data_IF_788816958589
#
_entry.id   IF_788816958589
#
_cell.length_a   1.000
_cell.length_b   1.000
_cell.length_c   1.000
_cell.angle_alpha   90.00
_cell.angle_beta   90.00
_cell.angle_gamma   90.00
#
_symmetry.space_group_name_H-M   'P 1'
#
loop_
_entity.id
_entity.type
_entity.pdbx_description
1 polymer ?
#
# COMPACT_ATOMS: atom_id res chain seq x y z
N UNK A 1 35.11 102.85 -40.59
CA UNK A 1 35.41 101.87 -40.23
C UNK A 1 35.16 102.12 -38.73
N UNK A 2 34.23 101.05 -38.18
CA UNK A 2 33.76 100.76 -36.82
C UNK A 2 33.40 99.66 -37.05
N UNK A 3 34.24 98.38 -35.85
CA UNK A 3 33.79 97.54 -35.30
C UNK A 3 32.34 96.92 -34.61
N UNK A 4 32.10 95.80 -34.82
CA UNK A 4 30.48 95.56 -34.41
C UNK A 4 30.76 94.03 -34.04
N UNK A 5 30.80 93.48 -32.58
CA UNK A 5 31.22 92.67 -31.85
C UNK A 5 29.48 92.07 -31.93
N UNK A 6 29.54 90.94 -32.10
CA UNK A 6 28.36 89.74 -31.80
C UNK A 6 28.70 88.44 -32.43
N UNK A 7 28.90 87.44 -31.63
CA UNK A 7 28.56 85.85 -32.02
C UNK A 7 29.21 85.13 -31.11
N UNK A 8 29.60 85.05 -29.62
CA UNK A 8 30.30 84.10 -29.08
C UNK A 8 29.44 83.47 -28.52
N UNK A 9 27.72 83.35 -29.04
CA UNK A 9 26.44 82.65 -28.62
C UNK A 9 26.70 81.24 -29.41
N UNK A 10 27.16 81.23 -30.48
CA UNK A 10 27.64 80.18 -31.19
C UNK A 10 28.08 78.94 -30.38
N UNK A 11 29.21 79.41 -30.26
CA UNK A 11 29.62 77.97 -29.51
C UNK A 11 29.46 77.77 -27.58
N UNK A 12 28.48 78.43 -27.63
CA UNK A 12 28.20 78.16 -26.50
C UNK A 12 26.51 76.83 -26.11
N UNK A 13 26.23 76.96 -27.42
CA UNK A 13 24.78 76.44 -28.19
C UNK A 13 25.15 74.76 -28.59
N UNK A 14 26.98 74.67 -28.53
CA UNK A 14 27.21 73.50 -29.33
C UNK A 14 27.98 72.25 -27.70
N UNK A 15 27.93 73.06 -26.72
CA UNK A 15 28.27 71.80 -25.86
C UNK A 15 26.94 71.53 -25.03
N UNK A 16 26.07 72.30 -25.00
CA UNK A 16 24.78 71.25 -23.95
C UNK A 16 23.90 70.16 -24.57
N UNK A 17 24.70 69.95 -26.15
CA UNK A 17 23.63 68.55 -26.81
C UNK A 17 24.81 67.12 -26.39
N UNK A 18 25.53 67.39 -25.69
CA UNK A 18 26.55 66.48 -25.27
C UNK A 18 25.91 65.38 -23.73
N UNK A 19 24.88 66.10 -22.94
CA UNK A 19 24.81 65.77 -21.69
C UNK A 19 23.79 65.54 -22.37
N UNK A 20 23.29 64.02 -22.99
CA UNK A 20 22.61 62.88 -22.71
C UNK A 20 23.04 61.80 -22.16
N UNK A 21 22.43 61.71 -21.13
CA UNK A 21 22.66 60.37 -19.87
C UNK A 21 22.61 59.80 -20.73
N UNK A 22 23.64 58.17 -21.68
CA UNK A 22 23.47 57.15 -21.56
C UNK A 22 22.57 56.53 -20.47
N UNK A 23 21.50 56.49 -20.86
CA UNK A 23 20.08 55.26 -20.14
C UNK A 23 20.67 53.84 -21.17
N UNK A 24 21.92 53.02 -21.00
CA UNK A 24 21.67 51.79 -21.52
C UNK A 24 20.77 51.48 -21.18
N UNK A 25 19.78 50.82 -22.44
CA UNK A 25 18.73 49.82 -21.75
C UNK A 25 19.47 48.64 -21.15
N UNK A 26 19.56 48.42 -19.97
CA UNK A 26 19.43 46.92 -18.86
C UNK A 26 18.74 46.43 -20.24
N UNK A 27 19.21 45.98 -21.12
CA UNK A 27 18.68 44.51 -21.63
C UNK A 27 19.11 43.53 -20.26
N UNK A 28 17.56 43.47 -20.00
CA UNK A 28 17.02 42.63 -19.14
C UNK A 28 16.55 41.61 -19.67
N UNK A 29 17.93 40.90 -20.82
CA UNK A 29 17.45 39.80 -20.85
C UNK A 29 16.45 38.98 -19.84
N UNK A 30 15.65 39.03 -20.16
CA UNK A 30 14.40 37.81 -19.47
C UNK A 30 15.13 36.28 -19.38
N UNK A 31 16.13 36.12 -18.77
CA UNK A 31 16.50 35.07 -18.74
C UNK A 31 14.78 33.80 -18.41
N UNK A 32 14.67 33.05 -19.19
CA UNK A 32 13.38 32.48 -19.25
C UNK A 32 13.43 31.93 -17.86
N UNK A 33 12.28 32.10 -17.52
CA UNK A 33 11.96 31.24 -15.76
C UNK A 33 11.85 30.23 -15.94
N UNK A 34 13.13 29.70 -16.75
CA UNK A 34 12.41 28.59 -16.98
C UNK A 34 14.06 27.71 -16.00
N UNK A 35 15.01 28.29 -15.07
CA UNK A 35 16.28 27.33 -15.21
C UNK A 35 15.56 27.40 -12.98
N UNK A 36 15.61 25.95 -12.73
CA UNK A 36 15.27 25.40 -11.42
C UNK A 36 16.51 25.73 -10.10
N UNK A 37 17.98 25.64 -11.02
CA UNK A 37 18.61 26.00 -9.91
C UNK A 37 19.00 27.11 -9.27
N UNK A 38 18.45 28.18 -10.36
CA UNK A 38 17.91 29.42 -10.14
C UNK A 38 16.94 29.86 -9.21
N UNK A 39 15.64 29.03 -9.79
CA UNK A 39 14.66 29.70 -8.81
C UNK A 39 15.27 29.25 -6.98
N UNK A 40 15.68 27.69 -7.26
CA UNK A 40 16.05 26.95 -5.45
C UNK A 40 16.85 28.39 -5.03
N UNK A 41 18.39 29.02 -5.54
CA UNK A 41 18.71 30.05 -5.21
C UNK A 41 18.04 31.14 -4.41
N UNK A 42 17.20 31.78 -5.32
CA UNK A 42 16.44 32.77 -4.98
C UNK A 42 15.70 32.76 -3.89
N UNK A 43 14.95 31.27 -3.63
CA UNK A 43 14.28 30.65 -2.77
C UNK A 43 14.84 31.00 -1.15
N UNK A 44 16.16 31.03 -1.06
CA UNK A 44 16.80 30.64 0.13
C UNK A 44 16.78 31.95 0.70
N UNK A 45 16.47 33.38 -0.17
CA UNK A 45 16.83 34.38 -0.07
C UNK A 45 15.30 35.15 0.78
N UNK A 46 13.89 34.50 0.17
CA UNK A 46 12.94 34.99 -0.23
C UNK A 46 12.16 34.78 1.19
N UNK A 47 10.96 35.70 1.35
CA UNK A 47 10.20 34.86 2.13
C UNK A 47 9.64 33.95 2.32
N UNK A 48 9.26 33.26 3.72
CA UNK A 48 8.47 31.74 3.39
C UNK A 48 7.44 31.38 2.50
N UNK A 49 6.48 32.29 1.86
CA UNK A 49 5.39 31.99 1.20
C UNK A 49 5.89 32.21 -0.39
N UNK A 50 6.80 33.45 -0.82
CA UNK A 50 7.63 33.38 -1.53
C UNK A 50 8.72 32.05 -2.36
N UNK A 51 9.15 31.38 -0.96
CA UNK A 51 10.19 30.81 -1.27
C UNK A 51 9.45 29.26 -1.59
N UNK A 52 8.49 29.12 -0.54
CA UNK A 52 7.81 27.81 -0.76
C UNK A 52 6.82 27.57 -2.36
N UNK A 53 6.40 28.72 -3.07
CA UNK A 53 6.23 29.14 -4.37
C UNK A 53 7.23 28.91 -5.22
N UNK A 54 8.52 29.31 -4.97
CA UNK A 54 9.31 29.20 -6.21
C UNK A 54 9.87 27.94 -6.09
N UNK A 55 10.11 26.94 -4.91
CA UNK A 55 10.48 25.59 -4.86
C UNK A 55 9.61 24.63 -5.77
N UNK A 56 7.82 25.35 -5.73
CA UNK A 56 6.87 24.44 -6.44
C UNK A 56 7.80 24.58 -7.37
N UNK A 57 7.64 25.81 -8.38
CA UNK A 57 8.06 25.78 -9.75
C UNK A 57 9.16 25.27 -10.15
N UNK A 58 10.47 25.21 -9.55
CA UNK A 58 11.67 24.49 -9.81
C UNK A 58 11.14 23.19 -9.35
N UNK A 59 10.45 22.69 -8.75
CA UNK A 59 9.93 21.09 -8.87
C UNK A 59 9.40 20.60 -9.78
N UNK A 60 8.36 21.19 -10.36
CA UNK A 60 7.51 21.22 -11.75
C UNK A 60 8.65 21.28 -13.02
N UNK A 61 9.76 21.96 -12.84
CA UNK A 61 10.09 22.22 -14.66
C UNK A 61 11.61 21.05 -14.12
N UNK A 62 12.23 20.36 -12.87
CA UNK A 62 12.65 19.63 -12.50
C UNK A 62 11.70 17.89 -13.28
N UNK A 63 10.18 18.21 -12.66
CA UNK A 63 9.32 16.97 -12.97
C UNK A 63 9.62 16.77 -14.91
N UNK A 64 8.87 18.41 -15.25
CA UNK A 64 8.49 18.16 -16.77
C UNK A 64 10.27 18.07 -17.96
N UNK A 65 11.54 18.22 -16.91
CA UNK A 65 12.65 17.91 -17.27
C UNK A 65 13.18 16.41 -17.45
N UNK A 66 12.54 15.16 -16.94
CA UNK A 66 12.59 14.23 -16.59
C UNK A 66 13.76 13.83 -15.31
N UNK A 67 13.57 14.87 -14.27
CA UNK A 67 14.46 14.77 -13.13
C UNK A 67 13.63 14.78 -11.73
N UNK A 68 13.03 13.70 -11.98
CA UNK A 68 11.89 13.28 -10.99
C UNK A 68 12.26 12.66 -9.40
N UNK A 69 14.18 12.13 -9.57
CA UNK A 69 14.47 11.94 -8.15
C UNK A 69 14.93 13.56 -7.42
N UNK A 70 15.49 14.40 -8.25
CA UNK A 70 15.25 15.84 -7.74
C UNK A 70 14.13 16.53 -7.73
N UNK A 71 12.95 16.59 -8.46
CA UNK A 71 12.11 17.00 -8.12
C UNK A 71 10.77 16.94 -7.07
N UNK A 72 11.04 15.16 -7.30
CA UNK A 72 10.53 14.63 -5.55
C UNK A 72 11.03 15.04 -4.24
N UNK A 73 12.40 15.18 -3.82
CA UNK A 73 13.16 15.62 -2.53
C UNK A 73 12.59 17.05 -2.04
N UNK A 74 12.65 18.07 -3.80
CA UNK A 74 11.97 19.48 -3.61
C UNK A 74 10.47 19.37 -2.73
N UNK A 75 9.91 18.99 -3.67
CA UNK A 75 8.23 18.93 -3.44
C UNK A 75 7.77 18.24 -1.93
N UNK A 76 8.72 16.92 -1.49
CA UNK A 76 8.67 16.95 0.12
C UNK A 76 8.74 17.55 0.61
N UNK A 77 9.83 18.29 0.64
CA UNK A 77 10.25 19.57 1.59
C UNK A 77 9.65 20.57 1.83
N UNK A 78 8.40 21.21 0.80
CA UNK A 78 7.87 22.56 0.80
C UNK A 78 7.01 22.08 2.10
N UNK A 79 6.87 23.35 2.63
CA UNK A 79 5.94 23.74 3.62
C UNK A 79 4.19 24.16 2.88
N UNK A 80 3.73 23.11 2.95
CA UNK A 80 2.51 23.42 2.05
C UNK A 80 1.69 24.16 2.63
N UNK A 81 1.54 24.61 3.94
CA UNK A 81 1.11 25.97 4.91
C UNK A 81 1.46 27.23 4.91
N UNK A 82 2.42 27.24 3.62
CA UNK A 82 2.82 28.71 3.30
C UNK A 82 2.31 28.59 1.48
N UNK A 83 2.06 27.75 1.09
CA UNK A 83 1.29 27.43 0.00
C UNK A 83 -0.25 27.85 -0.24
N UNK A 84 -0.41 28.93 -1.50
CA UNK A 84 -1.99 29.12 -1.36
C UNK A 84 -3.01 28.19 -1.59
N UNK A 85 -4.27 28.26 -1.54
CA UNK A 85 -4.77 27.02 -1.83
C UNK A 85 -4.66 26.27 -3.44
N UNK A 86 -4.72 27.30 -4.90
CA UNK A 86 -4.24 26.92 -5.80
C UNK A 86 -2.70 26.10 -5.73
N UNK A 87 -1.99 26.41 -5.35
CA UNK A 87 -0.46 25.72 -5.12
C UNK A 87 -0.46 25.02 -4.55
N UNK A 88 -1.19 24.77 -3.29
CA UNK A 88 -1.24 23.39 -2.67
C UNK A 88 -1.74 22.39 -3.32
N UNK A 89 -3.17 22.67 -4.09
CA UNK A 89 -3.84 21.71 -4.96
C UNK A 89 -2.45 20.98 -6.13
N UNK A 90 -1.58 22.20 -6.47
CA UNK A 90 -0.98 22.02 -7.84
C UNK A 90 0.59 21.11 -7.34
N UNK A 91 1.04 21.10 -5.98
CA UNK A 91 1.75 21.13 -5.06
C UNK A 91 1.39 19.07 -4.87
N UNK A 92 0.26 19.21 -4.26
CA UNK A 92 -0.20 17.29 -3.72
C UNK A 92 -0.51 16.62 -5.13
N UNK A 93 -0.92 17.37 -6.55
CA UNK A 93 -1.03 16.14 -7.52
C UNK A 93 0.62 16.21 -8.13
N UNK A 94 1.29 16.79 -8.45
CA UNK A 94 2.57 16.95 -8.31
C UNK A 94 3.73 16.32 -7.44
N UNK A 95 3.35 16.01 -6.23
CA UNK A 95 3.95 15.16 -5.27
C UNK A 95 3.18 13.74 -5.08
N UNK A 96 2.20 13.87 -5.61
CA UNK A 96 1.50 12.34 -5.90
C UNK A 96 2.21 11.77 -6.68
N UNK A 97 2.05 12.33 -7.97
CA UNK A 97 2.58 11.70 -9.21
C UNK A 97 3.98 11.27 -9.32
N UNK A 98 4.58 12.03 -8.79
CA UNK A 98 5.79 11.85 -8.32
C UNK A 98 6.26 11.09 -7.00
N UNK A 99 5.86 10.21 -6.28
CA UNK A 99 5.31 9.56 -5.23
C UNK A 99 5.39 8.10 -5.87
N UNK A 100 4.11 7.85 -6.84
CA UNK A 100 4.07 6.57 -7.77
C UNK A 100 5.11 6.93 -8.67
N UNK A 101 5.90 7.50 -9.45
CA UNK A 101 6.66 7.44 -10.39
C UNK A 101 8.00 6.95 -10.09
N UNK A 102 8.61 7.39 -8.75
CA UNK A 102 9.33 7.17 -7.46
C UNK A 102 9.06 5.34 -6.78
N UNK A 103 8.14 5.32 -6.57
CA UNK A 103 7.92 3.96 -5.45
C UNK A 103 8.17 4.82 -4.26
N UNK A 104 7.74 5.99 -3.91
CA UNK A 104 7.24 6.60 -2.15
C UNK A 104 6.41 6.71 -1.95
N UNK A 105 5.91 5.61 -1.59
CA UNK A 105 4.54 5.73 -1.17
C UNK A 105 3.80 7.37 0.24
N UNK A 106 5.20 7.09 0.57
CA UNK A 106 5.23 8.34 2.15
C UNK A 106 4.59 9.59 1.19
N UNK A 107 5.40 10.16 0.46
CA UNK A 107 4.97 11.28 -0.26
C UNK A 107 3.38 11.34 -1.32
N UNK A 108 2.93 10.03 -1.83
CA UNK A 108 1.69 9.98 -2.15
C UNK A 108 0.74 10.43 -1.04
N UNK A 109 0.69 10.01 0.56
CA UNK A 109 0.15 10.11 2.14
C UNK A 109 0.28 11.36 2.12
N UNK A 110 1.71 12.11 1.70
CA UNK A 110 1.51 13.59 1.96
C UNK A 110 0.75 14.48 0.97
N UNK A 111 0.80 14.35 -0.01
CA UNK A 111 0.07 14.57 -0.77
C UNK A 111 -1.70 14.54 -0.39
N UNK A 112 -1.86 13.56 -0.23
CA UNK A 112 -3.38 13.33 0.40
C UNK A 112 -4.06 13.78 1.52
N UNK A 113 -3.16 14.12 1.90
CA UNK A 113 -3.64 15.14 3.49
C UNK A 113 -4.47 16.57 2.45
N UNK A 114 -3.80 16.80 1.30
CA UNK A 114 -4.98 17.90 1.03
C UNK A 114 -6.47 17.63 1.03
N UNK A 115 -6.62 16.54 0.71
CA UNK A 115 -8.16 15.87 0.96
C UNK A 115 -8.71 16.32 2.36
N UNK A 116 -8.18 16.39 3.60
CA UNK A 116 -8.81 16.82 4.86
C UNK A 116 -9.00 18.34 4.83
N UNK A 117 -8.12 19.19 3.82
CA UNK A 117 -7.62 20.94 3.96
C UNK A 117 -8.94 21.39 3.55
N UNK A 118 -9.07 20.95 2.34
CA UNK A 118 -9.21 21.56 0.73
C UNK A 118 -10.23 20.75 0.06
N UNK A 119 -11.17 21.23 -0.53
CA UNK A 119 -12.41 20.43 -1.70
C UNK A 119 -11.24 20.84 -3.05
N UNK A 120 -10.80 19.79 -3.51
CA UNK A 120 -10.19 19.84 -5.29
C UNK A 120 -11.51 19.91 -6.07
N UNK A 121 -11.43 19.96 -7.17
CA UNK A 121 -12.41 19.82 -8.20
C UNK A 121 -12.48 17.89 -8.39
N UNK A 122 -13.28 17.58 -8.58
CA UNK A 122 -13.60 16.18 -8.48
C UNK A 122 -12.95 15.78 -9.04
N UNK A 123 -12.47 15.34 -10.23
CA UNK A 123 -11.53 15.02 -10.93
C UNK A 123 -10.44 14.31 -10.37
N UNK A 124 -9.57 15.36 -9.92
CA UNK A 124 -8.59 16.09 -9.20
C UNK A 124 -8.77 15.01 -7.43
N UNK A 125 -9.42 15.20 -6.95
CA UNK A 125 -10.20 14.24 -5.65
C UNK A 125 -10.09 13.18 -6.17
N UNK A 126 -10.58 13.06 -6.92
CA UNK A 126 -10.52 11.40 -7.05
C UNK A 126 -9.33 10.85 -7.35
N UNK A 127 -8.40 11.35 -8.24
CA UNK A 127 -6.69 10.77 -8.70
C UNK A 127 -6.54 10.47 -7.55
N UNK A 128 -6.52 11.60 -6.48
CA UNK A 128 -5.60 11.79 -5.04
C UNK A 128 -6.17 10.57 -4.29
N UNK A 129 -7.46 10.26 -4.55
CA UNK A 129 -7.84 9.66 -2.99
C UNK A 129 -7.61 8.24 -3.89
N UNK A 130 -7.60 7.79 -5.07
CA UNK A 130 -6.86 6.48 -5.77
C UNK A 130 -5.68 6.11 -5.57
N UNK A 131 -4.98 7.65 -5.86
CA UNK A 131 -3.29 7.46 -5.77
C UNK A 131 -2.84 7.24 -4.02
N UNK A 132 -3.72 7.62 -2.49
CA UNK A 132 -3.80 7.66 -1.52
C UNK A 132 -4.03 6.36 -0.81
N UNK A 133 -5.25 5.77 -1.72
CA UNK A 133 -5.69 4.50 -1.05
C UNK A 133 -4.76 3.21 -1.60
N UNK A 134 -4.25 3.21 -2.63
CA UNK A 134 -2.94 2.24 -3.42
C UNK A 134 -2.14 2.68 -2.39
N UNK A 135 -1.28 4.14 -2.48
CA UNK A 135 0.06 4.28 -1.64
C UNK A 135 0.01 3.87 0.16
N UNK A 136 -1.49 3.76 1.14
CA UNK A 136 -1.68 3.35 2.27
C UNK A 136 -1.86 1.75 2.48
N UNK A 137 -2.51 1.27 1.01
CA UNK A 137 -2.29 -0.57 0.93
C UNK A 137 -1.01 -1.27 1.05
N UNK A 138 0.19 -0.23 0.24
CA UNK A 138 1.49 -0.17 0.26
C UNK A 138 2.35 -0.43 1.76
N UNK A 139 1.97 0.41 2.54
CA UNK A 139 2.50 0.92 3.84
C UNK A 139 1.21 0.10 4.64
N UNK A 140 0.67 -1.23 4.46
CA UNK A 140 0.26 -2.15 5.40
C UNK A 140 -1.08 -1.17 6.23
N UNK A 141 -1.54 -0.77 5.85
CA UNK A 141 -2.34 0.53 6.38
C UNK A 141 -3.78 -0.19 6.02
N UNK A 142 -4.50 -1.22 5.86
CA UNK A 142 -5.71 -1.57 4.91
C UNK A 142 -6.37 -1.26 5.12
N UNK A 143 -7.04 -0.48 6.34
CA UNK A 143 -8.33 0.13 6.91
C UNK A 143 -8.53 1.56 6.20
N UNK A 144 -7.46 2.27 6.67
CA UNK A 144 -7.56 3.67 5.88
C UNK A 144 -7.58 3.65 4.29
N UNK A 145 -6.70 2.43 3.69
CA UNK A 145 -6.49 2.40 2.21
C UNK A 145 -7.92 1.58 1.78
N UNK A 146 -8.86 1.05 2.50
CA UNK A 146 -9.82 0.81 2.03
C UNK A 146 -11.05 1.67 2.50
N UNK A 147 -10.66 2.67 3.28
CA UNK A 147 -12.02 3.86 3.24
C UNK A 147 -11.46 4.64 2.19
N UNK A 148 -11.06 5.04 1.52
CA UNK A 148 -10.30 5.77 0.71
C UNK A 148 -11.00 5.42 -0.74
N UNK A 149 -10.42 4.26 -1.53
CA UNK A 149 -10.89 2.99 -2.50
C UNK A 149 -12.59 2.75 -2.33
N UNK A 150 -13.38 2.81 -0.89
CA UNK A 150 -14.95 2.50 -1.34
C UNK A 150 -15.46 3.90 -1.29
N UNK A 151 -14.74 5.01 -0.71
CA UNK A 151 -15.22 6.50 -1.30
C UNK A 151 -15.11 6.84 -2.25
N UNK A 152 -13.96 6.39 -3.06
CA UNK A 152 -13.75 7.03 -4.35
C UNK A 152 -14.77 5.58 -5.54
N UNK A 153 -14.81 4.55 -5.06
CA UNK A 153 -15.85 4.20 -5.72
C UNK A 153 -17.36 4.06 -5.88
N UNK A 154 -17.93 4.17 -4.22
CA UNK A 154 -19.07 4.99 -4.28
C UNK A 154 -19.57 6.53 -5.35
N UNK A 155 -18.05 7.17 -5.31
CA UNK A 155 -18.13 8.40 -6.61
C UNK A 155 -18.39 8.22 -8.13
N UNK A 156 -17.94 6.93 -8.15
CA UNK A 156 -17.38 6.67 -9.88
C UNK A 156 -17.77 5.70 -10.63
N UNK A 157 -18.61 4.90 -9.48
CA UNK A 157 -19.08 3.00 -9.85
C UNK A 157 -17.74 2.30 -10.42
N UNK A 158 -16.91 2.45 -10.31
CA UNK A 158 -15.98 1.96 -10.71
C UNK A 158 -15.57 0.69 -10.45
N UNK A 159 -15.66 -0.66 -11.61
CA UNK A 159 -15.50 -2.20 -10.65
C UNK A 159 -13.76 -2.02 -11.10
N UNK A 160 -12.55 -0.94 -11.59
CA UNK A 160 -11.17 -1.20 -11.43
C UNK A 160 -10.92 -1.18 -9.95
N UNK A 161 -11.63 -0.80 -9.30
CA UNK A 161 -11.33 -0.31 -7.30
C UNK A 161 -11.83 -1.82 -7.07
N UNK A 162 -12.76 -2.78 -7.69
CA UNK A 162 -13.19 -4.27 -7.17
C UNK A 162 -11.94 -5.11 -6.54
N UNK A 163 -10.30 -4.93 -6.84
CA UNK A 163 -9.56 -5.73 -6.72
C UNK A 163 -8.95 -5.35 -5.81
N UNK A 164 -8.43 -4.38 -5.97
CA UNK A 164 -7.55 -2.95 -4.71
C UNK A 164 -8.72 -3.27 -2.97
N UNK A 165 -10.09 -2.75 -3.64
CA UNK A 165 -10.62 -2.68 -2.38
C UNK A 165 -10.79 -3.89 -1.68
N UNK A 166 -10.82 -5.59 -2.65
CA UNK A 166 -10.62 -6.62 -1.96
C UNK A 166 -9.45 -6.90 -0.99
N UNK A 167 -8.49 -6.45 -1.88
CA UNK A 167 -7.10 -6.87 -1.43
C UNK A 167 -7.37 -5.90 0.26
N UNK A 168 -7.78 -5.06 0.51
CA UNK A 168 -7.82 -4.02 1.65
C UNK A 168 -8.63 -5.15 2.40
N UNK A 169 -9.75 -5.48 1.92
CA UNK A 169 -10.98 -5.33 3.16
C UNK A 169 -10.44 -6.97 3.66
N UNK A 170 -9.77 -8.07 2.36
CA UNK A 170 -9.50 -9.23 3.11
C UNK A 170 -8.82 -9.28 4.27
N UNK A 171 -7.94 -8.79 4.31
CA UNK A 171 -7.11 -8.51 5.38
C UNK A 171 -7.37 -7.97 6.60
N UNK A 172 -8.67 -6.90 7.03
CA UNK A 172 -8.83 -6.39 7.99
C UNK A 172 -9.56 -7.44 9.35
N UNK A 173 -8.45 -7.58 10.40
CA UNK A 173 -9.20 -8.00 11.30
C UNK A 173 -10.61 -7.72 11.67
N UNK A 174 -11.85 -8.70 11.99
CA UNK A 174 -13.34 -8.44 12.34
C UNK A 174 -13.49 -6.98 12.80
N UNK A 175 -12.65 -7.07 14.30
CA UNK A 175 -13.15 -5.79 14.96
C UNK A 175 -12.67 -4.75 14.44
N UNK A 176 -11.55 -4.08 13.23
CA UNK A 176 -11.42 -3.84 12.08
C UNK A 176 -12.40 -3.08 11.09
N UNK A 177 -13.07 -3.84 10.46
CA UNK A 177 -14.25 -4.09 9.63
C UNK A 177 -15.52 -3.17 10.43
N UNK A 178 -15.73 -3.35 11.69
CA UNK A 178 -17.19 -2.89 12.44
C UNK A 178 -16.71 -1.61 12.68
N UNK A 179 -15.05 -0.68 12.07
CA UNK A 179 -15.38 0.54 12.43
C UNK A 179 -15.50 1.02 10.66
N UNK A 180 -15.65 0.42 10.10
CA UNK A 180 -16.45 0.71 8.95
C UNK A 180 -17.82 0.74 8.79
N UNK A 181 -18.42 -0.43 9.45
CA UNK A 181 -20.18 -1.03 8.92
C UNK A 181 -20.42 0.40 10.15
N UNK A 182 -20.00 1.14 10.36
CA UNK A 182 -20.73 2.82 10.65
C UNK A 182 -21.13 3.66 9.59
N UNK A 183 -20.64 3.20 8.14
CA UNK A 183 -21.18 3.70 6.98
C UNK A 183 -22.46 3.82 6.52
N UNK A 184 -23.14 4.83 6.05
CA UNK A 184 -24.21 4.72 5.39
C UNK A 184 -24.32 4.66 4.05
N UNK A 185 -23.10 4.23 3.45
CA UNK A 185 -22.90 3.92 2.19
C UNK A 185 -23.38 2.98 2.06
N UNK A 186 -24.31 2.63 0.90
CA UNK A 186 -24.95 1.60 0.55
C UNK A 186 -23.91 0.29 0.12
N UNK A 187 -23.11 1.01 -0.74
CA UNK A 187 -22.09 0.35 -1.76
C UNK A 187 -20.75 -0.49 -0.16
N UNK A 188 -20.46 0.48 0.98
CA UNK A 188 -19.67 0.04 1.72
C UNK A 188 -20.25 -1.14 2.54
N UNK A 189 -21.43 -1.03 3.10
CA UNK A 189 -22.49 -1.98 3.93
C UNK A 189 -22.16 -3.42 2.64
N UNK A 190 -22.34 -3.66 1.45
CA UNK A 190 -22.47 -4.34 0.26
C UNK A 190 -21.14 -5.09 0.21
N UNK A 191 -20.20 -4.40 0.35
CA UNK A 191 -18.98 -4.97 0.45
C UNK A 191 -18.20 -5.50 1.66
N UNK A 192 -18.99 -4.81 2.86
CA UNK A 192 -18.46 -5.78 4.11
C UNK A 192 -19.66 -7.18 4.60
N UNK A 193 -20.65 -7.02 3.70
CA UNK A 193 -21.60 -8.46 3.41
C UNK A 193 -20.89 -9.47 2.94
N UNK A 194 -20.46 -8.76 1.60
CA UNK A 194 -19.72 -10.05 0.71
C UNK A 194 -18.33 -10.34 1.13
N UNK A 195 -17.36 -9.21 2.26
CA UNK A 195 -16.69 -9.89 2.63
C UNK A 195 -16.64 -11.11 4.26
N UNK A 196 -17.93 -10.64 4.70
CA UNK A 196 -18.25 -11.74 5.73
C UNK A 196 -18.53 -13.17 5.18
N UNK A 197 -19.28 -13.06 4.12
CA UNK A 197 -19.87 -14.05 3.10
C UNK A 197 -18.63 -15.11 2.80
N UNK A 198 -17.40 -14.45 2.19
CA UNK A 198 -15.89 -15.59 1.64
C UNK A 198 -15.33 -15.89 2.89
N UNK A 199 -15.63 -14.84 4.18
CA UNK A 199 -15.03 -15.45 5.08
C UNK A 199 -15.48 -16.55 5.68
N UNK A 200 -16.86 -16.78 5.63
CA UNK A 200 -17.36 -17.61 6.98
C UNK A 200 -17.72 -18.93 5.89
N UNK A 201 -17.98 -18.92 4.48
CA UNK A 201 -17.87 -20.03 3.58
C UNK A 201 -16.82 -20.65 3.07
N UNK A 202 -15.45 -20.11 4.01
CA UNK A 202 -13.97 -20.92 3.77
C UNK A 202 -14.09 -22.80 3.81
N UNK A 203 -15.02 -23.02 4.16
CA UNK A 203 -15.13 -24.56 4.05
C UNK A 203 -15.81 -25.20 2.99
N UNK A 204 -17.06 -24.53 2.23
CA UNK A 204 -17.65 -25.03 1.82
C UNK A 204 -18.21 -24.30 0.51
N UNK A 205 -17.22 -24.42 -0.76
CA UNK A 205 -16.91 -23.39 -2.20
C UNK A 205 -18.56 -23.50 -2.83
N UNK A 206 -18.62 -24.93 -2.67
CA UNK A 206 -19.77 -24.71 -3.98
C UNK A 206 -20.96 -23.80 -2.80
N UNK A 207 -21.31 -23.96 -1.25
CA UNK A 207 -22.38 -23.37 -1.03
C UNK A 207 -21.88 -21.91 -0.95
N UNK A 208 -20.47 -21.31 -0.67
CA UNK A 208 -19.80 -19.99 -0.96
C UNK A 208 -20.75 -19.00 -1.84
N UNK A 209 -20.07 -19.61 -3.17
CA UNK A 209 -20.69 -19.48 -4.45
C UNK A 209 -22.13 -19.40 -4.76
N UNK A 210 -22.90 -20.17 -4.43
CA UNK A 210 -24.47 -20.13 -3.79
C UNK A 210 -24.52 -18.85 -3.21
N UNK A 211 -24.50 -18.40 -2.23
CA UNK A 211 -24.29 -17.33 -1.06
C UNK A 211 -23.80 -16.02 -2.04
N UNK A 212 -22.98 -16.09 -2.53
CA UNK A 212 -22.23 -15.54 -3.25
C UNK A 212 -22.99 -14.84 -4.72
N UNK A 213 -23.62 -15.62 -5.45
CA UNK A 213 -25.01 -15.78 -6.40
C UNK A 213 -26.08 -14.71 -5.62
N UNK A 214 -26.50 -15.64 -4.68
CA UNK A 214 -27.58 -14.93 -3.70
C UNK A 214 -27.75 -13.22 -3.44
N UNK A 215 -26.36 -13.12 -2.99
CA UNK A 215 -25.55 -11.64 -2.50
C UNK A 215 -26.02 -10.61 -3.54
N UNK A 216 -25.01 -11.52 -5.19
CA UNK A 216 -25.08 -10.27 -6.85
C UNK A 216 -26.95 -10.00 -6.93
N UNK A 217 -27.67 -11.08 -6.81
CA UNK A 217 -28.89 -10.83 -7.02
C UNK A 217 -29.65 -9.78 -6.54
N UNK A 218 -29.28 -9.46 -5.29
CA UNK A 218 -29.58 -8.33 -3.85
C UNK A 218 -29.08 -7.29 -4.40
N UNK A 219 -27.90 -7.26 -4.87
CA UNK A 219 -27.33 -6.36 -5.22
C UNK A 219 -26.91 -6.04 -6.68
N UNK A 220 -27.17 -6.21 -7.11
CA UNK A 220 -27.23 -6.12 -8.87
C UNK A 220 -26.62 -4.61 -9.83
N UNK A 221 -26.62 -3.39 -8.95
CA UNK A 221 -26.18 -2.14 -9.34
C UNK A 221 -24.32 -2.19 -8.48
N UNK A 222 -24.14 -2.97 -7.83
CA UNK A 222 -22.85 -2.77 -6.98
C UNK A 222 -21.65 -3.24 -8.00
N UNK A 223 -20.86 -2.57 -8.24
CA UNK A 223 -19.72 -3.21 -8.79
C UNK A 223 -18.92 -4.68 -8.63
N UNK A 224 -19.09 -4.64 -7.32
CA UNK A 224 -18.42 -6.43 -7.23
C UNK A 224 -19.60 -7.37 -7.61
N UNK A 225 -21.17 -6.78 -7.77
CA UNK A 225 -21.96 -7.90 -8.36
C UNK A 225 -21.67 -8.11 -9.52
N UNK A 226 -21.51 -6.89 -10.83
CA UNK A 226 -20.96 -7.00 -11.54
C UNK A 226 -20.02 -7.62 -12.55
N UNK A 227 -18.96 -7.13 -11.72
CA UNK A 227 -17.60 -7.80 -11.19
C UNK A 227 -17.00 -8.52 -10.13
N UNK A 228 -16.92 -9.40 -9.87
CA UNK A 228 -16.61 -10.16 -8.54
C UNK A 228 -14.99 -10.08 -9.08
N UNK A 229 -14.13 -9.39 -7.62
CA UNK A 229 -13.11 -9.55 -7.05
C UNK A 229 -12.01 -10.98 -8.00
N UNK A 230 -10.82 -10.86 -8.84
CA UNK A 230 -10.34 -11.81 -9.20
C UNK A 230 -10.09 -13.01 -8.43
N UNK A 231 -9.79 -12.56 -7.42
CA UNK A 231 -9.56 -13.13 -6.10
C UNK A 231 -10.52 -14.17 -5.55
N UNK A 232 -12.17 -13.88 -5.52
CA UNK A 232 -13.12 -14.25 -5.35
C UNK A 232 -13.26 -15.29 -6.25
N UNK A 233 -13.21 -15.14 -7.29
CA UNK A 233 -13.59 -16.03 -8.68
C UNK A 233 -12.15 -16.97 -8.57
N UNK A 234 -10.78 -17.10 -8.10
CA UNK A 234 -10.18 -18.15 -8.34
C UNK A 234 -10.35 -19.15 -7.63
N UNK A 235 -11.04 -18.89 -6.08
CA UNK A 235 -11.94 -20.03 -5.58
C UNK A 235 -12.52 -21.00 -6.35
N UNK A 236 -13.52 -20.36 -7.62
CA UNK A 236 -14.34 -21.73 -8.39
C UNK A 236 -12.76 -22.74 -9.35
N UNK A 237 -11.91 -22.44 -9.23
CA UNK A 237 -10.88 -23.42 -9.15
C UNK A 237 -10.50 -24.67 -8.72
N UNK A 238 -10.95 -23.97 -7.35
CA UNK A 238 -10.59 -25.00 -5.78
C UNK A 238 -11.95 -25.66 -5.92
N UNK A 239 -12.86 -25.83 -6.73
CA UNK A 239 -14.20 -26.79 -6.54
C UNK A 239 -13.33 -27.88 -6.47
N UNK A 240 -14.15 -28.97 -6.01
CA UNK A 240 -13.90 -30.45 -6.05
C UNK A 240 -12.79 -30.60 -5.33
N UNK A 241 -11.89 -29.64 -5.14
CA UNK A 241 -10.47 -30.23 -4.07
C UNK A 241 -10.44 -29.98 -2.47
N UNK A 242 -11.45 -30.35 -1.78
CA UNK A 242 -11.62 -30.43 -0.56
C UNK A 242 -10.74 -31.26 0.08
N UNK A 243 -10.13 -31.12 1.28
CA UNK A 243 -9.06 -31.51 1.99
C UNK A 243 -10.13 -32.19 3.08
N UNK A 244 -10.20 -33.38 3.28
CA UNK A 244 -10.98 -34.32 3.97
C UNK A 244 -9.78 -34.44 5.47
N UNK A 245 -8.59 -34.97 4.93
CA UNK A 245 -8.19 -35.71 5.86
C UNK A 245 -6.75 -35.00 5.68
N UNK A 246 -5.82 -34.48 7.01
CA UNK A 246 -5.44 -33.62 7.39
C UNK A 246 -4.02 -34.80 7.83
N UNK A 247 -2.75 -34.86 7.99
CA UNK A 247 -2.13 -35.33 8.34
C UNK A 247 -1.19 -34.04 9.42
N UNK A 248 -0.65 -34.37 10.37
CA UNK A 248 -0.29 -33.51 11.66
C UNK A 248 1.37 -33.90 12.01
N UNK A 249 2.32 -33.47 11.54
CA UNK A 249 3.94 -33.52 11.98
C UNK A 249 3.93 -32.58 13.09
N UNK A 250 3.91 -33.59 14.65
CA UNK A 250 4.33 -33.28 15.68
C UNK A 250 5.43 -33.17 16.69
N UNK A 251 6.13 -33.22 17.17
CA UNK A 251 7.02 -34.05 18.03
C UNK A 251 6.69 -34.26 19.10
N UNK A 252 6.61 -35.37 19.54
CA UNK A 252 6.28 -36.54 20.95
C UNK A 252 7.15 -35.98 21.69
N UNK A 253 8.19 -35.50 21.52
CA UNK A 253 9.58 -36.08 22.34
C UNK A 253 10.39 -34.56 22.09
N UNK A 254 11.54 -34.58 23.26
CA UNK A 254 12.40 -33.80 22.77
C UNK A 254 11.98 -32.31 23.44
N UNK A 255 13.02 -31.07 22.57
CA UNK A 255 12.58 -30.07 23.54
C UNK A 255 11.54 -29.13 23.02
N UNK A 256 10.67 -29.89 21.81
CA UNK A 256 9.68 -28.79 21.56
C UNK A 256 8.53 -29.55 21.63
N UNK A 257 8.64 -30.72 22.50
CA UNK A 257 7.05 -31.68 23.18
C UNK A 257 6.06 -30.99 23.83
N UNK A 258 6.55 -30.16 24.55
CA UNK A 258 5.42 -29.24 25.20
C UNK A 258 4.90 -28.20 24.10
N UNK A 259 5.71 -27.37 23.60
CA UNK A 259 4.96 -26.80 22.86
C UNK A 259 4.00 -27.38 21.45
N UNK A 260 4.52 -28.67 21.11
CA UNK A 260 3.92 -29.30 20.40
C UNK A 260 1.98 -29.87 21.02
N UNK A 261 2.55 -30.45 22.34
CA UNK A 261 1.22 -30.73 23.05
C UNK A 261 0.51 -29.75 22.74
N UNK A 262 0.73 -28.34 23.10
CA UNK A 262 -0.12 -27.36 23.51
C UNK A 262 -1.09 -27.10 22.35
N UNK A 263 -0.31 -27.08 20.87
CA UNK A 263 -0.79 -27.36 19.66
C UNK A 263 -1.74 -28.19 18.90
N UNK A 264 -1.43 -29.40 19.47
CA UNK A 264 -1.93 -30.38 19.23
C UNK A 264 -3.02 -30.84 20.04
N UNK A 265 -3.55 -30.26 21.58
CA UNK A 265 -4.43 -30.13 22.20
C UNK A 265 -5.56 -29.02 21.73
N UNK A 266 -5.03 -27.84 20.99
CA UNK A 266 -5.85 -26.43 20.16
C UNK A 266 -6.32 -27.23 19.09
N UNK A 267 -5.46 -28.21 18.43
CA UNK A 267 -6.34 -28.27 17.14
C UNK A 267 -7.48 -29.34 17.73
N UNK A 268 -6.94 -30.16 18.27
CA UNK A 268 -8.13 -30.97 18.80
C UNK A 268 -9.20 -30.58 19.26
N UNK A 269 -8.96 -29.59 19.77
CA UNK A 269 -10.52 -28.80 20.94
C UNK A 269 -11.18 -27.95 19.50
N UNK A 270 -10.74 -27.48 18.84
CA UNK A 270 -11.38 -26.45 17.37
C UNK A 270 -11.90 -27.55 16.73
N UNK A 271 -11.45 -29.12 16.16
CA UNK A 271 -11.43 -29.96 15.57
C UNK A 271 -12.95 -30.44 16.25
N UNK A 272 -13.22 -30.64 17.01
CA UNK A 272 -14.34 -30.82 18.36
C UNK A 272 -15.37 -30.24 18.32
N UNK A 273 -15.27 -29.05 18.13
CA UNK A 273 -16.46 -28.33 18.50
C UNK A 273 -17.17 -28.19 16.53
N UNK A 274 -16.14 -28.23 15.92
CA UNK A 274 -16.39 -28.26 14.12
C UNK A 274 -17.62 -28.93 14.30
N UNK A 275 -17.32 -30.16 14.44
CA UNK A 275 -17.91 -31.44 14.38
C UNK A 275 -19.20 -31.10 15.19
N UNK A 276 -19.32 -30.86 16.37
CA UNK A 276 -20.30 -30.64 17.14
C UNK A 276 -21.19 -29.86 16.52
N UNK A 277 -20.88 -28.74 15.96
CA UNK A 277 -21.43 -27.42 15.06
C UNK A 277 -22.02 -27.98 13.81
N UNK A 278 -22.08 -29.78 13.52
CA UNK A 278 -22.52 -30.45 12.47
C UNK A 278 -21.86 -29.96 10.98
N UNK A 279 -20.79 -29.36 11.06
CA UNK A 279 -19.78 -28.79 9.77
C UNK A 279 -19.10 -30.70 9.71
N UNK A 280 -18.68 -30.75 8.43
CA UNK A 280 -17.87 -32.36 8.10
C UNK A 280 -16.11 -31.53 7.98
N UNK A 281 -16.34 -31.44 9.13
CA UNK A 281 -14.39 -30.82 9.34
C UNK A 281 -13.57 -32.11 8.62
N UNK A 282 -12.53 -31.63 8.28
CA UNK A 282 -10.84 -32.68 7.67
C UNK A 282 -10.79 -33.56 8.91
N UNK A 283 -10.64 -34.94 8.39
CA UNK A 283 -10.13 -35.72 9.40
C UNK A 283 -8.75 -35.38 10.01
N UNK A 284 -8.35 -35.23 11.16
CA UNK A 284 -6.78 -35.28 11.53
C UNK A 284 -5.95 -36.34 11.66
N UNK A 285 -4.86 -36.14 11.62
CA UNK A 285 -3.89 -37.76 11.87
C UNK A 285 -2.65 -37.10 12.51
N UNK A 286 -2.62 -37.53 14.11
CA UNK A 286 -1.38 -37.28 14.20
C UNK A 286 -0.01 -37.73 14.17
N UNK A 287 0.72 -37.76 14.16
CA UNK A 287 2.17 -38.28 13.34
C UNK A 287 3.30 -37.73 14.29
N UNK A 288 4.00 -38.79 14.97
CA UNK A 288 5.17 -38.03 15.82
C UNK A 288 6.24 -37.68 14.94
N UNK A 289 6.92 -36.91 14.60
CA UNK A 289 7.42 -36.23 14.08
C UNK A 289 9.63 -35.93 14.77
N UNK A 290 9.05 -36.23 15.85
CA UNK A 290 10.93 -36.51 16.40
C UNK A 290 11.82 -37.28 15.94
N UNK A 291 11.49 -38.82 15.33
CA UNK A 291 12.52 -38.95 14.46
C UNK A 291 13.21 -38.50 13.53
N UNK A 292 12.64 -37.36 13.37
CA UNK A 292 13.44 -36.30 12.01
C UNK A 292 13.19 -37.02 10.39
N UNK A 293 12.81 -38.27 10.35
CA UNK A 293 12.51 -38.33 8.91
C UNK A 293 11.81 -38.56 8.14
N UNK A 294 11.61 -37.26 7.59
CA UNK A 294 10.67 -36.33 6.22
C UNK A 294 10.33 -37.25 5.60
N UNK A 295 10.75 -38.31 4.79
CA UNK A 295 10.55 -39.53 4.14
C UNK A 295 9.58 -40.12 4.41
N UNK A 296 9.82 -40.75 5.39
CA UNK A 296 9.17 -41.83 6.55
C UNK A 296 7.66 -41.36 6.51
N UNK A 297 7.73 -40.02 7.60
CA UNK A 297 6.39 -38.90 7.59
C UNK A 297 5.42 -38.68 6.57
N UNK A 298 5.88 -38.45 5.52
CA UNK A 298 5.13 -38.33 4.19
C UNK A 298 4.87 -39.57 3.82
N UNK A 299 5.34 -40.86 3.69
CA UNK A 299 4.95 -42.04 2.95
C UNK A 299 3.68 -42.42 4.45
N UNK A 300 4.18 -42.01 5.32
CA UNK A 300 3.06 -42.61 6.95
C UNK A 300 1.69 -41.74 6.33
N UNK A 301 1.40 -40.52 6.02
CA UNK A 301 0.47 -39.44 5.95
C UNK A 301 -0.13 -40.06 4.44
N UNK A 302 0.98 -40.41 3.63
CA UNK A 302 -0.40 -40.68 2.15
C UNK A 302 -0.81 -42.30 2.43
N UNK A 303 -0.06 -42.99 3.12
CA UNK A 303 -0.81 -44.33 3.49
C UNK A 303 -1.63 -44.64 4.47
N UNK A 304 -2.09 -42.87 5.01
CA UNK A 304 -3.21 -43.22 5.72
C UNK A 304 -4.29 -42.08 4.93
N UNK A 305 -3.95 -41.69 3.53
CA UNK A 305 -5.08 -41.23 2.92
C UNK A 305 -5.02 -39.79 3.16
N UNK A 306 -3.85 -39.03 3.70
CA UNK A 306 -3.74 -37.70 3.60
C UNK A 306 -3.72 -36.91 2.51
N UNK A 307 -4.80 -35.73 2.07
CA UNK A 307 -4.62 -34.61 1.21
C UNK A 307 -3.13 -33.54 1.50
N UNK A 308 -3.19 -33.61 2.66
CA UNK A 308 -2.20 -32.14 3.29
C UNK A 308 -1.54 -32.50 4.52
N UNK A 309 -0.58 -31.71 4.93
CA UNK A 309 0.27 -31.62 5.80
C UNK A 309 -0.36 -30.37 6.63
N UNK A 310 0.22 -30.39 7.86
CA UNK A 310 0.63 -29.60 8.85
C UNK A 310 1.56 -29.84 10.00
N UNK A 311 2.78 -29.29 9.63
CA UNK A 311 3.91 -29.43 10.37
C UNK A 311 5.34 -29.81 9.16
N UNK A 312 6.08 -29.77 9.50
CA UNK A 312 6.77 -30.19 10.92
C UNK A 312 6.48 -28.34 12.21
N UNK A 313 7.12 -28.47 12.98
CA UNK A 313 7.30 -27.56 14.06
C UNK A 313 8.86 -27.31 14.14
N UNK A 314 9.83 -28.58 13.89
CA UNK A 314 10.99 -28.23 14.24
C UNK A 314 11.70 -27.74 12.68
N UNK A 315 12.57 -26.46 13.29
CA UNK A 315 13.20 -25.45 12.20
C UNK A 315 14.08 -26.11 11.29
N UNK A 316 14.93 -27.27 11.80
CA UNK A 316 15.59 -27.82 10.89
C UNK A 316 15.13 -28.79 10.25
N UNK A 317 14.00 -29.27 10.40
CA UNK A 317 12.86 -30.16 9.33
C UNK A 317 12.45 -28.90 8.58
N UNK A 318 11.66 -28.00 8.83
CA UNK A 318 11.24 -26.81 8.09
C UNK A 318 12.65 -26.81 6.77
N UNK A 319 13.99 -26.50 7.35
CA UNK A 319 14.92 -26.11 6.03
C UNK A 319 15.39 -27.35 5.07
N UNK A 320 14.89 -28.33 5.81
CA UNK A 320 15.45 -29.51 4.76
C UNK A 320 14.17 -29.52 3.89
N UNK A 321 13.08 -29.04 4.03
CA UNK A 321 11.98 -29.03 3.00
C UNK A 321 11.82 -27.86 2.15
N UNK A 322 12.62 -26.81 2.73
CA UNK A 322 12.76 -25.29 1.50
C UNK A 322 13.87 -25.72 1.04
N UNK A 323 14.37 -26.77 0.68
CA UNK A 323 15.97 -27.08 -0.49
C UNK A 323 15.37 -28.47 -0.71
N UNK A 324 13.96 -28.55 -1.27
CA UNK A 324 13.35 -29.66 -2.16
C UNK A 324 12.74 -28.57 -3.24
N UNK A 325 12.68 -29.37 -4.32
CA UNK A 325 12.09 -29.11 -5.99
C UNK A 325 10.35 -28.73 -5.19
N UNK A 326 9.82 -29.74 -4.50
CA UNK A 326 8.27 -29.74 -4.17
C UNK A 326 8.56 -30.63 -3.10
N UNK A 327 7.23 -30.31 -2.37
CA UNK A 327 6.51 -31.59 -1.08
C UNK A 327 5.50 -32.51 -1.84
N UNK A 328 5.61 -33.64 -1.26
CA UNK A 328 4.92 -35.00 -1.36
C UNK A 328 3.37 -34.85 -0.87
N UNK A 329 3.17 -33.63 -0.28
CA UNK A 329 1.87 -33.20 -0.05
C UNK A 329 1.56 -31.81 0.39
N UNK A 330 1.17 -30.68 0.07
CA UNK A 330 0.39 -29.67 0.38
C UNK A 330 0.80 -29.36 1.72
N UNK A 331 1.90 -28.52 2.24
CA UNK A 331 2.42 -28.58 3.82
C UNK A 331 2.55 -27.85 4.49
N UNK A 332 1.92 -27.27 5.30
CA UNK A 332 2.34 -26.05 5.67
C UNK A 332 2.69 -26.12 7.41
N UNK A 333 3.89 -25.90 7.25
CA UNK A 333 5.28 -25.70 8.11
C UNK A 333 4.48 -25.29 9.28
N UNK A 334 4.87 -25.36 10.31
CA UNK A 334 4.56 -24.44 11.77
C UNK A 334 6.08 -23.57 12.51
N UNK A 335 6.83 -23.30 11.47
CA UNK A 335 7.93 -22.80 11.87
C UNK A 335 8.66 -22.13 10.53
N UNK A 336 9.41 -21.38 10.20
CA UNK A 336 10.32 -20.92 9.17
C UNK A 336 11.44 -21.35 9.51
N UNK A 337 12.25 -21.67 8.50
CA UNK A 337 13.33 -22.55 8.03
C UNK A 337 14.38 -21.36 7.99
N UNK A 338 15.60 -21.55 7.66
CA UNK A 338 16.83 -20.67 7.57
C UNK A 338 17.09 -20.56 6.27
N UNK A 339 16.41 -21.13 5.14
CA UNK A 339 16.84 -20.46 3.72
C UNK A 339 16.65 -18.96 3.48
N UNK A 340 17.09 -18.37 2.88
CA UNK A 340 16.88 -16.49 2.04
C UNK A 340 14.60 -16.62 1.71
N UNK A 341 15.27 -17.91 1.06
CA UNK A 341 14.01 -18.35 0.43
C UNK A 341 13.21 -19.69 0.45
N UNK A 342 12.11 -19.89 0.43
CA UNK A 342 11.67 -21.28 0.38
C UNK A 342 11.72 -21.38 -1.43
N UNK A 343 11.85 -22.47 -1.73
CA UNK A 343 12.27 -22.61 -3.29
C UNK A 343 11.31 -23.62 -3.68
N UNK A 344 10.59 -24.97 -2.66
CA UNK A 344 9.83 -25.70 -2.57
C UNK A 344 8.57 -25.09 -3.31
N UNK A 345 8.06 -26.18 -4.04
CA UNK A 345 6.38 -26.13 -4.40
C UNK A 345 5.48 -26.66 -3.27
N UNK A 346 4.52 -26.34 -3.17
CA UNK A 346 3.35 -26.52 -2.63
C UNK A 346 3.89 -26.94 -0.60
N UNK A 347 5.00 -26.40 -0.28
CA UNK A 347 5.30 -25.67 0.75
C UNK A 347 4.96 -24.41 1.08
N UNK A 348 4.17 -24.23 2.45
CA UNK A 348 3.82 -22.90 2.71
C UNK A 348 4.31 -22.89 4.51
N UNK A 349 4.80 -21.69 5.06
CA UNK A 349 5.49 -21.36 6.37
C UNK A 349 4.42 -20.27 7.16
N UNK A 350 4.05 -20.80 8.53
CA UNK A 350 3.74 -20.26 9.63
C UNK A 350 4.37 -20.20 10.40
N UNK A 351 5.22 -19.45 10.84
CA UNK A 351 5.87 -19.12 12.37
C UNK A 351 5.41 -18.38 13.51
N UNK A 352 5.15 -18.76 14.41
CA UNK A 352 5.01 -17.83 15.66
C UNK A 352 6.61 -17.20 16.32
N UNK A 353 7.28 -16.68 14.94
CA UNK A 353 8.61 -16.53 15.70
C UNK A 353 8.56 -15.07 16.22
N UNK A 354 9.28 -14.40 17.22
CA UNK A 354 9.61 -12.80 18.16
C UNK A 354 9.75 -12.28 16.98
N UNK A 355 9.88 -12.43 15.61
CA UNK A 355 10.84 -11.36 14.64
C UNK A 355 9.32 -10.72 14.12
N UNK A 356 8.26 -11.49 13.81
CA UNK A 356 6.99 -11.07 13.29
C UNK A 356 6.68 -9.73 14.35
N UNK A 357 6.45 -10.30 15.72
CA UNK A 357 6.03 -8.81 16.71
C UNK A 357 7.41 -7.72 16.68
N UNK A 358 8.50 -8.25 16.60
CA UNK A 358 9.72 -7.14 16.54
C UNK A 358 9.17 -6.17 15.33
N UNK A 359 9.44 -6.91 14.34
CA UNK A 359 9.08 -6.00 12.93
C UNK A 359 7.56 -5.51 12.69
N UNK A 360 6.43 -6.28 13.27
CA UNK A 360 5.21 -4.86 14.14
C UNK A 360 5.15 -4.10 14.89
N UNK A 361 6.22 -4.38 15.53
CA UNK A 361 7.21 -3.23 16.84
C UNK A 361 7.54 -2.28 16.27
N UNK A 362 8.52 -2.19 15.39
CA UNK A 362 9.24 -1.72 14.21
C UNK A 362 8.59 -0.67 13.46
N UNK A 363 7.50 -1.24 13.17
CA UNK A 363 6.68 -0.13 12.57
C UNK A 363 5.53 -0.15 13.01
N UNK A 364 4.70 -0.13 14.15
CA UNK A 364 4.47 0.67 15.26
C UNK A 364 5.58 2.07 15.55
N UNK A 365 6.60 1.51 16.18
CA UNK A 365 7.40 2.53 16.52
C UNK A 365 8.40 3.78 16.02
N UNK A 366 8.19 3.92 14.56
CA UNK A 366 8.80 4.37 13.53
C UNK A 366 7.94 5.88 13.86
N UNK A 367 6.34 5.84 14.49
CA UNK A 367 5.69 6.49 14.29
C UNK A 367 5.47 7.53 15.51
N UNK A 368 6.31 7.07 16.45
CA UNK A 368 6.28 8.26 17.60
C UNK A 368 7.65 9.03 17.96
N UNK A 369 8.76 8.75 16.79
CA UNK A 369 9.40 9.13 17.10
C UNK A 369 10.04 10.58 17.00
N UNK A 370 9.34 11.06 15.86
CA UNK A 370 8.65 12.27 14.95
C UNK A 370 8.19 13.35 15.40
N UNK A 371 7.13 13.31 16.31
CA UNK A 371 6.35 14.33 16.62
C UNK A 371 6.96 14.80 18.39
N UNK A 372 7.67 15.44 18.58
CA UNK A 372 8.18 16.40 19.73
C UNK A 372 9.38 17.49 18.88
N UNK A 373 8.59 18.86 18.43
CA UNK A 373 9.39 19.59 18.48
C UNK A 373 9.50 20.64 20.13
N UNK A 374 10.89 21.21 20.38
CA UNK A 374 10.41 22.09 21.89
C UNK A 374 9.95 22.55 22.60
#
# INVERSE_FOLDING_TARGET
>A
MKISSRGPLAAALLALLLAGCGMQPSMTQRQPADDPDQLLQEANQQAPAAAARSRLEAADILARQGRAPQALEIAKNIDDGQLSAEQRRRWALLLSELGESQNDPHAVVQAGQLLKSDTPPREQANLLLERLGRALGELDKPLPAAAALLRLQAANDSEDLNDPIWAQLSRLPAGSLSKLRGSQEADTRAWLALTDLVRDGSGDIERLFQQIDDWRAQHPDHPAARRLPSKILALRDLRGREIRHIAVFLPESGPLANVAEAIEQGMRTHHLNEVNDGASGARLSFIDSSGGDLDALYREARNRGAQAVIGPLDKDLVSRLEQRDQVPLPTLALNYGTAERNQAENLFQYGLSAENEARQVARRGGWTACAAPP
#
